data_IF_729725218798
#
_entry.id   IF_729725218798
#
_cell.length_a   1.000
_cell.length_b   1.000
_cell.length_c   1.000
_cell.angle_alpha   90.00
_cell.angle_beta   90.00
_cell.angle_gamma   90.00
#
_symmetry.space_group_name_H-M   'P 1'
#
loop_
_entity.id
_entity.type
_entity.pdbx_description
1 polymer ?
#
# COMPACT_ATOMS: atom_id res chain seq x y z
N UNK A 1 -24.04 -10.53 -15.58
CA UNK A 1 -22.89 -10.16 -15.78
C UNK A 1 -21.85 -9.17 -14.84
N UNK A 2 -21.52 -9.86 -14.16
CA UNK A 2 -20.80 -8.80 -12.93
C UNK A 2 -19.95 -8.26 -13.39
N UNK A 3 -19.83 -7.03 -13.67
CA UNK A 3 -18.58 -6.22 -13.87
C UNK A 3 -18.25 -5.30 -12.86
N UNK A 4 -17.60 -5.83 -11.76
CA UNK A 4 -16.66 -4.91 -11.21
C UNK A 4 -15.10 -5.41 -11.25
N UNK A 5 -14.83 -5.00 -12.01
CA UNK A 5 -12.93 -4.31 -12.19
C UNK A 5 -12.77 -4.01 -13.47
N UNK A 6 -12.41 -2.66 -13.09
CA UNK A 6 -10.80 -2.36 -12.74
C UNK A 6 -10.80 -1.46 -12.03
N UNK A 7 -11.02 -1.50 -11.25
CA UNK A 7 -10.44 -0.22 -9.84
C UNK A 7 -9.46 -0.61 -9.65
N UNK A 8 -8.37 -1.63 -9.61
CA UNK A 8 -7.08 -1.71 -9.08
C UNK A 8 -6.45 -1.42 -10.31
N UNK A 9 -6.37 -0.96 -11.70
CA UNK A 9 -5.82 -0.78 -12.40
C UNK A 9 -5.30 0.99 -12.11
N UNK A 10 -5.95 1.85 -11.77
CA UNK A 10 -5.66 3.04 -11.86
C UNK A 10 -5.05 3.04 -10.39
N UNK A 11 -5.36 2.64 -9.57
CA UNK A 11 -4.66 2.61 -8.17
C UNK A 11 -2.59 1.82 -8.32
N UNK A 12 -2.95 1.00 -9.13
CA UNK A 12 -1.68 0.58 -9.03
C UNK A 12 -0.70 1.54 -9.90
N UNK A 13 -1.16 2.49 -10.47
CA UNK A 13 -0.77 3.43 -11.47
C UNK A 13 -0.64 4.99 -10.62
N UNK A 14 -1.03 4.71 -9.82
CA UNK A 14 -1.02 6.39 -8.97
C UNK A 14 -0.11 5.11 -7.81
N UNK A 15 0.28 4.38 -7.01
CA UNK A 15 0.87 3.63 -6.25
C UNK A 15 2.46 3.78 -7.39
N UNK A 16 2.85 3.51 -8.52
CA UNK A 16 3.73 3.63 -9.12
C UNK A 16 4.45 5.43 -9.16
N UNK A 17 3.62 6.24 -9.27
CA UNK A 17 3.94 7.71 -9.25
C UNK A 17 3.97 8.21 -7.99
N UNK A 18 3.52 7.25 -6.44
CA UNK A 18 3.67 8.30 -5.73
C UNK A 18 4.57 8.08 -4.60
N UNK A 19 4.62 9.60 -4.19
CA UNK A 19 6.28 10.13 -3.39
C UNK A 19 5.68 9.57 -2.09
N UNK A 20 6.66 9.69 -1.11
CA UNK A 20 6.60 9.70 0.23
C UNK A 20 5.85 10.44 0.80
N UNK A 21 5.80 11.76 0.27
CA UNK A 21 5.12 13.07 1.09
C UNK A 21 2.97 12.19 1.11
N UNK A 22 2.80 11.94 -0.54
CA UNK A 22 1.99 11.02 -0.50
C UNK A 22 1.23 9.83 0.34
N UNK A 23 2.14 9.01 0.30
CA UNK A 23 2.36 7.96 1.58
C UNK A 23 1.97 8.14 2.48
N UNK A 24 2.56 9.05 3.14
CA UNK A 24 2.13 9.71 4.73
C UNK A 24 0.69 10.37 4.75
N UNK A 25 0.25 11.22 3.94
CA UNK A 25 -0.97 11.31 3.27
C UNK A 25 -2.36 11.00 3.20
N UNK A 26 -1.98 9.84 2.27
CA UNK A 26 -2.97 9.12 1.70
C UNK A 26 -4.52 8.65 2.62
N UNK A 27 -5.54 8.86 2.36
CA UNK A 27 -6.62 8.10 3.14
C UNK A 27 -7.34 7.20 2.04
N UNK A 28 -6.28 6.66 0.89
CA UNK A 28 -7.49 5.88 -0.31
C UNK A 28 -6.57 4.65 0.01
N UNK A 29 -7.55 3.80 0.67
CA UNK A 29 -7.29 2.35 1.08
C UNK A 29 -6.52 1.60 -0.19
N UNK A 30 -6.93 1.45 -1.44
CA UNK A 30 -6.52 1.15 -2.17
C UNK A 30 -5.29 1.36 -2.81
N UNK A 31 -5.23 2.86 -2.63
CA UNK A 31 -3.93 3.12 -3.22
C UNK A 31 -2.33 2.97 -2.01
N UNK A 32 -3.50 2.89 -0.54
CA UNK A 32 -2.22 2.10 0.50
C UNK A 32 -1.47 0.74 -0.07
N UNK A 33 -3.13 -0.02 -0.24
CA UNK A 33 -2.43 -1.57 -0.52
C UNK A 33 -1.51 -1.48 -1.62
N UNK A 34 -2.16 -0.84 -2.68
CA UNK A 34 -1.33 -0.86 -4.12
C UNK A 34 0.58 -0.26 -3.81
N UNK A 35 0.39 0.91 -3.01
CA UNK A 35 2.22 1.07 -2.32
C UNK A 35 2.82 -0.16 -1.73
N UNK A 36 2.23 -0.34 -0.63
CA UNK A 36 2.28 -1.38 0.13
C UNK A 36 2.30 -2.68 -0.70
N UNK A 37 2.26 -3.36 -1.75
CA UNK A 37 2.25 -4.19 -2.92
C UNK A 37 3.59 -4.13 -3.24
N UNK A 38 2.96 -2.41 -4.25
CA UNK A 38 4.58 -2.10 -5.62
C UNK A 38 5.62 -1.07 -5.56
N UNK A 39 5.54 -0.57 -3.83
CA UNK A 39 6.90 0.43 -3.71
C UNK A 39 7.28 0.08 -2.38
N UNK A 40 7.84 -1.35 -2.03
CA UNK A 40 8.83 -1.09 -0.43
C UNK A 40 10.05 -0.31 -0.10
N UNK A 41 10.14 0.56 -1.30
CA UNK A 41 11.07 1.72 -0.30
C UNK A 41 10.00 3.30 -0.09
N UNK A 42 9.07 3.04 -0.12
CA UNK A 42 7.77 3.87 0.51
C UNK A 42 7.41 2.96 1.78
N UNK A 43 7.97 2.18 2.03
CA UNK A 43 6.93 1.79 3.22
C UNK A 43 7.18 2.20 4.35
N UNK A 44 8.45 2.82 4.44
CA UNK A 44 8.66 3.32 6.06
C UNK A 44 7.83 4.84 5.92
N UNK A 45 7.68 5.59 4.97
CA UNK A 45 6.68 6.09 4.34
C UNK A 45 5.45 6.38 5.10
N UNK A 46 4.36 5.08 4.60
CA UNK A 46 3.31 4.90 4.72
C UNK A 46 3.12 4.34 6.11
N UNK A 47 4.10 3.71 7.08
CA UNK A 47 3.84 3.53 8.19
C UNK A 47 4.10 4.60 9.04
N UNK A 48 4.23 5.72 8.86
CA UNK A 48 4.03 6.77 9.60
C UNK A 48 2.97 7.40 9.65
N UNK A 49 2.05 7.69 8.05
CA UNK A 49 0.70 7.77 7.66
C UNK A 49 -0.15 7.64 8.99
N UNK A 50 -0.47 8.19 9.53
CA UNK A 50 -2.15 8.39 10.55
C UNK A 50 -3.16 7.93 10.16
N UNK A 51 -3.43 7.74 9.37
CA UNK A 51 -4.66 6.78 7.96
C UNK A 51 -4.26 6.11 7.53
N UNK A 52 -2.94 5.02 8.02
CA UNK A 52 -2.80 4.01 7.56
C UNK A 52 -3.74 3.05 8.15
N UNK A 53 -4.33 2.67 7.21
CA UNK A 53 -5.56 1.46 7.46
C UNK A 53 -5.27 0.24 8.41
N UNK A 54 -5.72 -0.04 9.48
CA UNK A 54 -5.19 -1.09 10.48
C UNK A 54 -4.55 -2.36 10.46
N UNK A 55 -5.44 -3.18 8.97
CA UNK A 55 -5.14 -4.58 8.95
C UNK A 55 -4.07 -4.64 7.88
N UNK A 56 -3.55 -3.19 7.15
CA UNK A 56 -2.46 -2.87 6.42
C UNK A 56 -0.95 -2.76 7.44
N UNK A 57 -1.00 -2.12 8.76
CA UNK A 57 -0.79 -1.78 10.18
C UNK A 57 -0.40 -3.09 10.27
N UNK A 58 -1.40 -4.08 10.58
CA UNK A 58 -0.97 -5.44 11.34
C UNK A 58 0.15 -5.96 10.49
N UNK A 59 -0.50 -6.07 8.97
CA UNK A 59 -0.06 -6.66 7.86
C UNK A 59 2.06 -6.52 8.21
N UNK A 60 2.43 -4.98 8.15
CA UNK A 60 3.33 -4.34 8.26
C UNK A 60 4.29 -5.34 9.84
N UNK A 61 3.20 -5.10 10.34
CA UNK A 61 3.61 -6.39 11.84
C UNK A 61 4.34 -7.69 12.12
N UNK A 62 3.19 -8.00 11.18
CA UNK A 62 2.96 -9.66 10.97
C UNK A 62 4.20 -10.12 9.83
N UNK A 63 4.60 -9.21 8.53
CA UNK A 63 5.07 -9.64 7.55
C UNK A 63 6.59 -9.37 7.80
N UNK A 64 6.97 -8.44 8.66
CA UNK A 64 8.51 -8.49 8.94
C UNK A 64 9.58 -8.13 7.74
N UNK A 65 9.21 -8.31 6.56
CA UNK A 65 10.31 -8.96 5.40
C UNK A 65 11.17 -8.08 5.38
N UNK A 66 12.06 -7.69 6.14
CA UNK A 66 13.93 -7.75 6.00
C UNK A 66 14.05 -9.45 5.15
N UNK A 67 13.02 -10.23 5.38
CA UNK A 67 13.29 -11.93 5.19
C UNK A 67 12.18 -12.50 4.41
N UNK A 68 12.48 -12.80 2.86
CA UNK A 68 11.84 -13.45 2.09
C UNK A 68 10.45 -14.28 2.40
N UNK A 69 9.66 -14.34 1.46
CA UNK A 69 9.09 -15.59 1.06
C UNK A 69 8.59 -16.51 1.72
N UNK A 70 7.41 -16.58 1.75
CA UNK A 70 6.58 -17.69 1.90
C UNK A 70 4.99 -17.50 1.24
N UNK A 71 4.28 -18.18 0.02
CA UNK A 71 4.23 -18.95 -0.30
C UNK A 71 4.61 -19.46 -2.06
#
# INVERSE_FOLDING_TARGET
>A
AGSAEPAVAPAVAAALAADADLATSTADFALQAAIAEHRPDLHTALSFNPLLYPDLRQWFETTGKGSAQAA
#
